data_IF_473969686539
#
_entry.id   IF_473969686539
#
_cell.length_a   1.000
_cell.length_b   1.000
_cell.length_c   1.000
_cell.angle_alpha   90.00
_cell.angle_beta   90.00
_cell.angle_gamma   90.00
#
_symmetry.space_group_name_H-M   'P 1'
#
loop_
_entity.id
_entity.type
_entity.pdbx_description
1 polymer ?
#
# COMPACT_ATOMS: atom_id res chain seq x y z
N UNK A 1 -47.74 19.15 -13.96
CA UNK A 1 -46.74 18.55 -13.13
C UNK A 1 -45.20 18.50 -13.45
N UNK A 2 -44.47 18.99 -12.82
CA UNK A 2 -43.34 18.53 -13.11
C UNK A 2 -42.56 17.24 -12.54
N UNK A 3 -42.55 16.53 -13.17
CA UNK A 3 -41.25 15.39 -12.57
C UNK A 3 -40.22 15.66 -12.46
N UNK A 4 -39.59 15.63 -11.65
CA UNK A 4 -38.40 16.58 -11.19
C UNK A 4 -37.82 14.68 -11.16
N UNK A 5 -36.73 14.23 -12.40
CA UNK A 5 -36.27 13.19 -12.73
C UNK A 5 -34.50 13.43 -11.54
N UNK A 6 -34.59 12.84 -10.92
CA UNK A 6 -33.48 12.92 -9.98
C UNK A 6 -32.56 11.69 -10.55
N UNK A 7 -31.64 12.04 -11.21
CA UNK A 7 -30.64 11.26 -11.92
C UNK A 7 -29.65 11.39 -10.97
N UNK A 8 -29.35 10.00 -10.14
CA UNK A 8 -28.23 9.57 -9.13
C UNK A 8 -26.93 10.09 -9.52
N UNK A 9 -25.86 11.06 -9.75
CA UNK A 9 -24.56 10.77 -10.03
C UNK A 9 -23.55 9.40 -9.69
N UNK A 10 -23.44 8.40 -10.04
CA UNK A 10 -22.63 7.19 -9.79
C UNK A 10 -21.28 7.85 -9.92
N UNK A 11 -20.55 8.26 -8.68
CA UNK A 11 -18.85 8.66 -8.34
C UNK A 11 -18.52 7.20 -8.35
N UNK A 12 -17.65 6.89 -9.35
CA UNK A 12 -17.06 5.99 -9.40
C UNK A 12 -15.34 6.47 -8.89
N UNK A 13 -14.78 5.96 -7.88
CA UNK A 13 -13.79 6.77 -7.46
C UNK A 13 -12.76 6.07 -8.16
N UNK A 14 -11.56 6.10 -8.97
CA UNK A 14 -10.73 5.68 -9.33
C UNK A 14 -9.46 5.96 -8.24
N UNK A 15 -8.95 4.83 -7.88
CA UNK A 15 -8.27 4.95 -6.84
C UNK A 15 -6.77 5.19 -7.30
N UNK A 16 -5.98 5.86 -7.16
CA UNK A 16 -4.66 6.16 -7.81
C UNK A 16 -3.50 4.57 -7.53
N UNK A 17 -3.02 4.45 -8.31
CA UNK A 17 -1.97 3.50 -8.32
C UNK A 17 -0.98 3.75 -7.19
N UNK A 18 -0.80 2.63 -6.05
CA UNK A 18 0.14 3.16 -4.82
C UNK A 18 1.76 2.90 -5.38
N UNK A 19 2.57 3.88 -5.18
CA UNK A 19 4.58 4.40 -5.65
C UNK A 19 4.92 3.55 -4.30
N UNK A 20 5.25 1.89 -4.47
CA UNK A 20 5.69 1.44 -3.50
C UNK A 20 7.28 2.03 -3.26
N UNK A 21 7.50 2.77 -3.81
CA UNK A 21 8.82 3.48 -3.31
C UNK A 21 8.91 4.66 -2.56
N UNK A 22 7.56 4.96 -3.07
CA UNK A 22 7.74 6.35 -2.08
C UNK A 22 6.68 6.35 -0.68
N UNK A 23 5.71 5.57 -1.07
CA UNK A 23 4.99 4.82 -0.14
C UNK A 23 4.88 4.21 1.43
N UNK A 24 5.59 3.39 0.51
CA UNK A 24 5.36 1.53 1.50
C UNK A 24 7.15 1.71 1.59
N UNK A 25 7.75 1.57 1.02
CA UNK A 25 9.57 1.52 1.60
C UNK A 25 9.77 2.25 2.85
N UNK A 26 9.39 3.73 3.01
CA UNK A 26 9.84 4.17 4.07
C UNK A 26 9.19 3.88 5.37
N UNK A 27 7.90 3.53 5.17
CA UNK A 27 7.12 2.66 6.37
C UNK A 27 8.21 1.57 6.80
N UNK A 28 8.20 0.42 5.71
CA UNK A 28 8.82 -0.54 6.01
C UNK A 28 10.31 -0.47 6.83
N UNK A 29 11.14 0.68 6.15
CA UNK A 29 12.33 1.08 6.60
C UNK A 29 12.55 1.43 8.00
N UNK A 30 11.65 2.10 8.47
CA UNK A 30 11.31 2.81 10.13
C UNK A 30 10.97 2.06 11.05
N UNK A 31 9.69 0.94 10.51
CA UNK A 31 9.31 0.31 11.49
C UNK A 31 9.63 -1.30 11.54
N UNK A 32 10.40 -2.00 10.14
CA UNK A 32 10.32 -3.45 10.17
C UNK A 32 11.90 -3.60 9.87
N UNK A 33 12.42 -3.13 9.12
CA UNK A 33 13.85 -3.70 8.88
C UNK A 33 14.79 -3.51 9.82
N UNK A 34 14.60 -2.86 11.04
CA UNK A 34 15.48 -3.43 12.33
C UNK A 34 15.47 -5.00 12.84
N UNK A 35 14.35 -5.29 12.24
CA UNK A 35 13.99 -7.16 12.74
C UNK A 35 13.97 -7.63 11.72
N UNK A 36 13.33 -7.52 10.34
CA UNK A 36 13.26 -8.04 9.09
C UNK A 36 14.36 -7.27 7.81
N UNK A 37 15.24 -6.97 7.92
CA UNK A 37 16.33 -6.55 6.79
C UNK A 37 17.62 -7.22 6.67
N UNK A 38 18.13 -6.62 6.07
CA UNK A 38 19.77 -6.75 5.47
C UNK A 38 20.19 -7.65 6.98
N UNK A 39 20.48 -6.89 8.36
CA UNK A 39 21.25 -7.37 9.41
C UNK A 39 20.28 -7.82 10.76
N UNK A 40 19.05 -8.37 10.23
CA UNK A 40 18.40 -9.05 10.89
C UNK A 40 16.98 -9.64 10.39
N UNK A 41 16.82 -10.97 10.16
CA UNK A 41 15.29 -11.44 9.66
C UNK A 41 15.19 -12.46 10.52
N UNK A 42 14.37 -11.79 11.37
CA UNK A 42 13.86 -12.19 12.73
C UNK A 42 12.89 -13.13 12.41
N UNK A 43 12.75 -14.75 12.52
CA UNK A 43 11.78 -15.70 11.90
C UNK A 43 11.68 -16.25 10.86
N UNK A 44 12.60 -15.76 10.19
CA UNK A 44 13.56 -16.14 8.73
C UNK A 44 12.82 -15.09 7.85
N UNK A 45 12.06 -13.91 8.00
CA UNK A 45 11.34 -13.20 7.38
C UNK A 45 12.14 -11.69 6.62
N UNK A 46 12.36 -11.63 5.67
CA UNK A 46 13.24 -10.46 5.06
C UNK A 46 12.68 -9.49 4.26
N UNK A 47 12.07 -8.01 4.89
CA UNK A 47 11.29 -7.05 3.91
C UNK A 47 12.03 -6.30 2.75
N UNK A 48 13.85 -6.04 3.23
CA UNK A 48 14.58 -5.23 2.07
C UNK A 48 14.55 -5.68 0.65
N UNK A 49 13.85 -6.72 0.36
CA UNK A 49 14.51 -7.48 -1.00
C UNK A 49 13.07 -8.24 -1.38
N UNK A 50 12.19 -6.91 -2.08
CA UNK A 50 11.39 -8.20 -3.04
C UNK A 50 11.24 -9.57 -3.25
N UNK A 51 11.95 -10.31 -3.67
CA UNK A 51 12.15 -11.50 -3.91
C UNK A 51 12.66 -12.50 -2.71
N UNK A 52 12.58 -12.03 -1.57
CA UNK A 52 12.96 -12.05 -0.23
C UNK A 52 11.63 -12.46 0.65
N UNK A 53 10.25 -11.40 0.47
CA UNK A 53 9.46 -11.42 0.91
C UNK A 53 8.36 -12.65 0.72
N UNK A 54 8.21 -13.80 1.37
CA UNK A 54 7.25 -14.53 1.18
C UNK A 54 6.74 -15.36 2.43
#
# INVERSE_FOLDING_TARGET
MKLVVLTLLASSSLAAAVDFVREVRPILQKHCYSCHGEKKQKSGLRLDIKAAAF
#
